data_IF_672846518754
#
_entry.id   IF_672846518754
#
_cell.length_a   1.000
_cell.length_b   1.000
_cell.length_c   1.000
_cell.angle_alpha   90.00
_cell.angle_beta   90.00
_cell.angle_gamma   90.00
#
_symmetry.space_group_name_H-M   'P 1'
#
loop_
_entity.id
_entity.type
_entity.pdbx_description
1 polymer ?
#
# COMPACT_ATOMS: atom_id res chain seq x y z
N UNK A 1 -2.66 -12.08 7.84
CA UNK A 1 -1.15 -12.08 8.63
C UNK A 1 -0.59 -10.25 8.06
N UNK A 2 -0.23 -9.40 8.22
CA UNK A 2 0.20 -8.26 8.28
C UNK A 2 1.57 -8.27 7.25
N UNK A 3 1.07 -7.59 5.73
CA UNK A 3 2.29 -7.57 5.32
C UNK A 3 4.02 -6.97 5.81
N UNK A 4 4.64 -7.02 4.92
CA UNK A 4 5.97 -6.25 5.22
C UNK A 4 6.50 -5.63 4.12
N UNK A 5 7.65 -5.08 3.70
CA UNK A 5 8.29 -4.18 3.22
C UNK A 5 8.75 -5.35 1.87
N UNK A 6 9.45 -6.54 2.29
CA UNK A 6 10.20 -7.51 1.35
C UNK A 6 8.97 -8.72 1.61
N UNK A 7 7.71 -8.58 2.01
CA UNK A 7 7.03 -9.27 1.78
C UNK A 7 5.51 -9.27 1.55
N UNK A 8 5.21 -8.83 0.32
CA UNK A 8 3.58 -7.97 0.08
C UNK A 8 2.99 -8.65 -0.96
N UNK A 9 1.78 -8.57 -1.45
CA UNK A 9 0.84 -8.96 -2.40
C UNK A 9 1.55 -9.17 -3.54
N UNK A 10 1.08 -10.11 -4.75
CA UNK A 10 2.12 -10.01 -5.82
C UNK A 10 0.98 -8.72 -6.58
N UNK A 11 0.19 -8.27 -6.48
CA UNK A 11 -0.24 -7.07 -7.16
C UNK A 11 0.66 -5.67 -6.82
N UNK A 12 0.80 -5.64 -5.86
CA UNK A 12 2.15 -4.86 -5.10
C UNK A 12 3.59 -4.60 -6.03
N UNK A 13 3.54 -6.08 -6.19
CA UNK A 13 4.95 -6.02 -7.00
C UNK A 13 5.61 -5.03 -7.53
N UNK A 14 4.53 -4.28 -8.73
CA UNK A 14 4.97 -3.81 -9.85
C UNK A 14 4.64 -1.97 -9.08
N UNK A 15 4.74 -1.98 -8.14
CA UNK A 15 4.72 -0.55 -7.56
C UNK A 15 5.59 0.11 -7.65
N UNK A 16 5.81 1.74 -7.53
CA UNK A 16 6.69 2.07 -7.05
C UNK A 16 7.19 1.92 -5.42
N UNK A 17 8.44 1.74 -4.63
CA UNK A 17 8.87 0.95 -3.18
C UNK A 17 7.93 1.99 -2.87
N UNK A 18 7.73 3.43 -3.06
CA UNK A 18 7.57 4.79 -2.07
C UNK A 18 5.99 4.36 -1.79
N UNK A 19 5.41 4.28 -3.17
CA UNK A 19 3.82 3.90 -3.12
C UNK A 19 3.48 2.19 -2.46
N UNK A 20 4.24 0.99 -2.93
CA UNK A 20 4.12 0.48 -2.60
C UNK A 20 3.98 -0.20 -0.49
N UNK A 21 5.11 0.32 -0.24
CA UNK A 21 5.66 0.93 1.29
C UNK A 21 4.13 1.60 1.57
N UNK A 22 3.50 2.46 1.82
CA UNK A 22 2.20 3.22 2.05
C UNK A 22 1.30 2.26 1.56
N UNK A 23 1.13 1.26 0.58
CA UNK A 23 0.15 0.73 0.80
C UNK A 23 0.01 -0.81 1.15
N UNK A 24 1.42 -1.35 1.76
CA UNK A 24 1.33 -1.96 3.02
C UNK A 24 1.02 -1.50 4.36
N UNK A 25 1.44 -0.07 4.37
CA UNK A 25 0.99 0.20 5.59
C UNK A 25 -0.44 0.44 5.64
N UNK A 26 -0.97 0.51 4.69
CA UNK A 26 -2.39 1.07 5.09
C UNK A 26 -3.65 -0.11 4.66
N UNK A 27 -2.84 -1.47 3.84
CA UNK A 27 -3.53 -3.03 3.55
C UNK A 27 -3.22 -3.06 5.50
N UNK A 28 -2.62 -3.57 6.02
CA UNK A 28 -2.28 -3.77 7.14
C UNK A 28 -3.41 -3.50 8.33
N UNK A 29 -3.33 -1.71 8.13
CA UNK A 29 -4.38 -1.09 8.87
C UNK A 29 -6.14 -1.99 8.83
N UNK A 30 -6.49 -2.00 7.31
CA UNK A 30 -7.44 -2.55 6.75
C UNK A 30 -7.79 -4.05 7.14
N UNK A 31 -6.94 -5.11 7.22
CA UNK A 31 -7.01 -5.81 8.09
C UNK A 31 -7.31 -6.42 9.27
N UNK A 32 -6.47 -4.99 10.14
CA UNK A 32 -6.77 -5.16 10.97
C UNK A 32 -8.58 -4.50 12.10
N UNK A 33 -8.95 -3.72 11.12
CA UNK A 33 -10.33 -3.65 10.82
C UNK A 33 -11.47 -4.63 10.05
N UNK A 34 -10.54 -5.90 9.84
CA UNK A 34 -11.72 -6.90 9.34
C UNK A 34 -12.37 -7.21 8.05
N UNK A 35 -11.13 -6.05 7.46
CA UNK A 35 -11.80 -6.36 6.05
C UNK A 35 -11.44 -7.31 5.44
N UNK A 36 -11.64 -7.69 4.34
CA UNK A 36 -11.43 -9.07 3.18
C UNK A 36 -9.94 -8.54 2.46
N UNK A 37 -9.31 -9.56 2.25
CA UNK A 37 -7.79 -9.47 1.86
C UNK A 37 -7.70 -8.95 0.57
N UNK A 38 -8.36 -9.30 -0.31
CA UNK A 38 -8.74 -8.53 -1.61
C UNK A 38 -9.04 -6.86 -1.62
N UNK A 39 -10.39 -7.00 -0.99
CA UNK A 39 -10.52 -5.45 -0.91
C UNK A 39 -9.23 -4.24 -0.07
N UNK A 40 -8.88 -4.99 1.00
CA UNK A 40 -7.88 -4.02 1.45
C UNK A 40 -6.52 -3.40 0.62
N UNK A 41 -6.29 -5.02 -0.21
CA UNK A 41 -5.12 -4.38 -1.22
C UNK A 41 -5.78 -3.23 -1.90
N UNK A 42 -6.73 -3.07 -2.81
CA UNK A 42 -7.43 -2.73 -3.58
C UNK A 42 -7.33 -0.89 -3.02
N UNK A 43 -7.88 -1.04 -1.88
CA UNK A 43 -8.20 0.49 -1.32
C UNK A 43 -6.73 0.95 -1.16
N UNK A 44 -5.81 -0.27 -0.44
CA UNK A 44 -4.70 0.26 -0.01
C UNK A 44 -3.93 0.78 -1.04
N UNK A 45 -3.87 -0.22 -2.39
CA UNK A 45 -3.29 0.21 -3.74
C UNK A 45 -3.30 1.60 -4.03
N UNK A 46 -4.90 2.26 -4.53
CA UNK A 46 -5.30 3.46 -4.49
C UNK A 46 -5.17 4.36 -3.64
N UNK A 47 -5.12 4.43 -2.39
CA UNK A 47 -4.91 5.08 -1.56
C UNK A 47 -3.51 5.77 -1.73
N UNK A 48 -2.76 4.64 -1.64
CA UNK A 48 -1.16 5.01 -1.66
C UNK A 48 -0.62 5.57 -2.83
N UNK A 49 -1.62 5.42 -4.12
CA UNK A 49 -0.96 6.57 -5.12
C UNK A 49 -1.84 7.86 -5.17
N UNK A 50 -2.52 7.79 -4.78
CA UNK A 50 -2.94 9.27 -4.07
C UNK A 50 -2.42 9.95 -3.74
N UNK A 51 -1.71 8.97 -2.23
CA UNK A 51 -0.90 9.70 -1.16
C UNK A 51 0.37 10.29 -1.97
N UNK A 52 1.14 8.89 -3.13
CA UNK A 52 1.93 9.79 -3.60
C UNK A 52 2.15 10.67 -4.96
N UNK A 53 0.93 11.26 -5.27
CA UNK A 53 0.73 12.48 -6.04
C UNK A 53 0.36 13.87 -4.95
N UNK A 54 -0.01 13.78 -3.86
CA UNK A 54 -0.26 14.49 -3.18
C UNK A 54 1.12 15.04 -2.61
N UNK A 55 1.61 14.38 -2.64
CA UNK A 55 3.00 14.35 -1.46
C UNK A 55 4.41 14.17 -2.56
N UNK A 56 4.49 15.17 -3.26
CA UNK A 56 5.60 14.87 -4.39
C UNK A 56 6.74 14.73 -3.79
N UNK A 57 7.61 13.93 -4.60
CA UNK A 57 9.23 13.58 -3.71
C UNK A 57 9.85 15.10 -3.76
N UNK A 58 9.60 15.82 -2.66
CA UNK A 58 10.96 16.81 -2.92
C UNK A 58 12.31 16.67 -3.60
N UNK A 59 12.12 17.54 -5.01
CA UNK A 59 13.32 17.67 -5.55
C UNK A 59 14.31 17.83 -4.54
N UNK A 60 15.53 16.97 -5.28
CA UNK A 60 16.83 17.30 -4.78
C UNK A 60 17.41 18.58 -5.39
#
# INVERSE_FOLDING_TARGET
MPWSKNDYPPSMKNLEPRVRNKAVEIANALLEEDYDEGRAIAIATAKAQEWDENHPKEGK
#
